data_IF_959334990668
#
_entry.id   IF_959334990668
#
_cell.length_a   1.000
_cell.length_b   1.000
_cell.length_c   1.000
_cell.angle_alpha   90.00
_cell.angle_beta   90.00
_cell.angle_gamma   90.00
#
_symmetry.space_group_name_H-M   'P 1'
#
loop_
_entity.id
_entity.type
_entity.pdbx_description
1 polymer ?
#
# COMPACT_ATOMS: atom_id res chain seq x y z
N UNK A 1 24.42 11.90 4.88
CA UNK A 1 23.29 12.67 4.76
C UNK A 1 22.97 11.40 3.40
N UNK A 2 21.99 10.48 4.26
CA UNK A 2 21.81 9.44 3.11
C UNK A 2 20.13 9.76 2.43
N UNK A 3 20.44 9.65 1.33
CA UNK A 3 19.05 10.54 0.31
C UNK A 3 17.69 9.53 0.87
N UNK A 4 16.87 10.73 0.95
CA UNK A 4 15.33 9.75 1.26
C UNK A 4 14.76 9.07 -0.46
N UNK A 5 15.21 8.36 -0.55
CA UNK A 5 14.81 7.78 -2.03
C UNK A 5 13.39 7.93 -2.19
N UNK A 6 12.75 8.24 -3.03
CA UNK A 6 10.98 8.77 -3.19
C UNK A 6 10.75 7.27 -2.61
N UNK A 7 10.32 6.80 -1.78
CA UNK A 7 9.47 5.64 -1.63
C UNK A 7 8.59 5.42 -2.14
N UNK A 8 8.06 5.26 -3.34
CA UNK A 8 7.25 4.51 -3.89
C UNK A 8 8.24 3.77 -5.05
N UNK A 9 8.23 2.63 -4.87
CA UNK A 9 8.81 1.67 -5.67
C UNK A 9 7.59 1.61 -6.50
N UNK A 10 6.60 1.50 -6.46
CA UNK A 10 5.54 1.22 -7.37
C UNK A 10 5.77 1.90 -8.71
N UNK A 11 5.27 3.43 -8.43
CA UNK A 11 5.83 5.10 -9.24
C UNK A 11 6.85 4.84 -10.17
N UNK A 12 7.71 4.25 -9.41
CA UNK A 12 9.08 4.03 -9.71
C UNK A 12 9.17 3.32 -11.04
N UNK A 13 8.61 2.21 -10.99
CA UNK A 13 8.37 0.77 -11.72
C UNK A 13 7.45 1.18 -12.76
N UNK A 14 6.65 2.43 -12.87
CA UNK A 14 5.85 2.52 -13.64
C UNK A 14 6.14 3.47 -14.58
N UNK A 15 6.81 4.26 -13.87
CA UNK A 15 7.51 5.69 -14.80
C UNK A 15 8.97 5.22 -15.24
N UNK A 16 9.56 4.67 -15.01
CA UNK A 16 10.45 4.09 -15.67
C UNK A 16 10.18 3.19 -16.92
N UNK A 17 9.24 2.70 -17.03
CA UNK A 17 8.73 1.48 -17.96
C UNK A 17 10.08 0.09 -18.24
N UNK A 18 10.10 -0.05 -16.65
CA UNK A 18 11.85 -0.52 -16.44
C UNK A 18 11.16 -2.24 -16.49
N UNK A 19 9.97 -2.38 -16.62
CA UNK A 19 9.75 -4.00 -16.64
C UNK A 19 8.27 -4.04 -16.69
N UNK A 20 7.68 -5.51 -16.19
CA UNK A 20 6.20 -5.97 -15.41
C UNK A 20 6.52 -5.10 -14.11
N UNK A 21 5.75 -5.18 -13.67
CA UNK A 21 5.51 -4.52 -12.19
C UNK A 21 4.34 -5.69 -11.40
N UNK A 22 5.06 -6.37 -10.57
CA UNK A 22 4.72 -7.66 -9.75
C UNK A 22 4.11 -7.45 -8.62
N UNK A 23 2.95 -7.78 -8.28
CA UNK A 23 2.75 -7.37 -6.63
C UNK A 23 1.49 -8.62 -6.41
N UNK A 24 1.18 -8.54 -4.54
CA UNK A 24 0.18 -8.94 -4.06
C UNK A 24 -1.08 -8.90 -3.78
N UNK A 25 -2.31 -9.49 -3.99
CA UNK A 25 -3.29 -9.02 -3.68
C UNK A 25 -3.45 -9.83 -1.75
N UNK A 26 -3.69 -8.62 -1.04
CA UNK A 26 -3.75 -9.25 0.15
C UNK A 26 -5.52 -9.01 0.76
N UNK A 27 -6.37 -10.31 1.18
CA UNK A 27 -7.58 -9.76 1.87
C UNK A 27 -8.00 -10.46 3.35
N UNK A 28 -6.96 -10.64 3.93
CA UNK A 28 -6.64 -10.76 5.20
C UNK A 28 -6.30 -10.10 5.71
N UNK A 29 -6.00 -9.75 7.00
CA UNK A 29 -5.60 -8.57 8.27
C UNK A 29 -4.78 -9.41 8.77
N UNK A 30 -3.51 -9.32 8.49
CA UNK A 30 -2.31 -9.63 8.99
C UNK A 30 -0.93 -8.69 8.84
N UNK A 31 -0.39 -8.11 9.31
CA UNK A 31 0.79 -7.36 9.38
C UNK A 31 2.28 -8.26 8.91
N UNK A 32 1.88 -9.25 9.42
CA UNK A 32 2.93 -10.59 9.28
C UNK A 32 2.58 -11.10 8.12
N UNK A 33 1.17 -11.25 7.80
CA UNK A 33 1.38 -11.78 6.03
C UNK A 33 2.17 -10.70 4.98
N UNK A 34 1.56 -9.24 5.10
CA UNK A 34 2.33 -8.21 4.52
C UNK A 34 3.73 -7.91 4.38
N UNK A 35 4.65 -8.48 5.64
CA UNK A 35 5.61 -8.25 5.81
C UNK A 35 6.45 -9.75 4.99
N UNK A 36 5.37 -10.76 5.15
CA UNK A 36 6.20 -12.03 4.19
C UNK A 36 6.21 -12.03 2.71
N UNK A 37 5.22 -11.35 2.47
CA UNK A 37 4.64 -11.00 1.27
C UNK A 37 5.59 -9.85 0.36
N UNK A 38 5.66 -8.85 1.11
CA UNK A 38 7.04 -7.55 1.06
C UNK A 38 8.49 -8.25 0.74
N UNK A 39 8.53 -9.52 1.15
CA UNK A 39 10.32 -10.07 1.16
C UNK A 39 10.57 -10.73 0.19
N UNK A 40 8.83 -11.19 -0.74
CA UNK A 40 8.82 -12.37 -1.61
C UNK A 40 10.07 -11.56 -3.06
N UNK A 41 11.34 -12.22 -3.75
CA UNK A 41 11.64 -11.60 -4.27
C UNK A 41 10.74 -10.87 -5.75
N UNK A 42 11.14 -9.69 -6.36
CA UNK A 42 10.27 -9.06 -7.36
C UNK A 42 9.04 -8.76 -6.75
N UNK A 43 8.67 -8.54 -5.80
CA UNK A 43 7.14 -8.31 -4.98
C UNK A 43 7.62 -6.14 -5.11
N UNK A 44 6.99 -5.71 -5.98
CA UNK A 44 7.20 -4.49 -6.01
C UNK A 44 5.79 -3.62 -5.31
N UNK A 45 4.66 -4.01 -5.04
CA UNK A 45 3.68 -3.87 -4.17
C UNK A 45 2.59 -4.88 -3.89
N UNK A 46 1.94 -4.35 -2.62
CA UNK A 46 0.87 -5.11 -2.31
C UNK A 46 -0.31 -4.45 -2.48
N UNK A 47 -1.56 -4.85 -2.74
CA UNK A 47 -3.23 -4.11 -2.25
C UNK A 47 -3.87 -4.74 -1.60
N UNK A 48 -3.80 -3.88 -0.42
CA UNK A 48 -4.86 -4.08 0.75
C UNK A 48 -5.83 -3.97 0.44
N UNK A 49 -7.02 -5.29 0.36
CA UNK A 49 -7.96 -4.85 -0.11
C UNK A 49 -9.51 -4.87 1.33
N UNK A 50 -10.01 -3.19 1.62
CA UNK A 50 -10.70 -2.97 2.39
C UNK A 50 -12.14 -2.88 1.81
N UNK A 51 -12.12 -3.50 0.71
CA UNK A 51 -13.26 -3.28 -0.03
C UNK A 51 -14.26 -4.54 0.16
N UNK A 52 -13.86 -5.41 -0.16
CA UNK A 52 -13.95 -7.01 -0.22
C UNK A 52 -13.22 -8.13 0.50
N UNK A 53 -11.94 -7.39 1.32
CA UNK A 53 -11.42 -8.47 2.23
C UNK A 53 -11.89 -8.10 3.45
N UNK A 54 -11.61 -8.69 4.60
CA UNK A 54 -11.72 -8.88 5.74
C UNK A 54 -11.03 -7.76 6.56
N UNK A 55 -10.86 -6.76 5.83
CA UNK A 55 -9.65 -5.69 6.30
C UNK A 55 -10.04 -4.37 6.82
N UNK A 56 -10.25 -3.92 8.25
CA UNK A 56 -10.52 -2.83 8.37
C UNK A 56 -10.02 -1.74 8.93
N UNK A 57 -10.18 -0.65 9.07
CA UNK A 57 -8.60 0.48 8.90
C UNK A 57 -8.07 0.61 10.19
N UNK A 58 -7.99 -1.02 10.62
CA UNK A 58 -7.30 -0.58 11.91
C UNK A 58 -6.05 -1.76 11.24
N UNK A 59 -6.47 -2.60 10.74
CA UNK A 59 -5.56 -4.04 10.17
C UNK A 59 -5.05 -3.19 9.21
N UNK A 60 -5.41 -2.34 8.12
CA UNK A 60 -4.75 -1.48 7.07
C UNK A 60 -4.02 -0.79 7.74
N UNK A 61 -3.93 -0.04 8.91
CA UNK A 61 -3.04 0.68 9.53
C UNK A 61 -1.93 0.06 9.82
N UNK A 62 -1.99 -1.07 10.56
CA UNK A 62 -1.05 -1.82 11.03
C UNK A 62 -0.03 -2.72 9.58
N UNK A 63 -1.33 -2.98 8.69
CA UNK A 63 -0.56 -3.84 7.64
C UNK A 63 0.23 -2.69 6.33
N UNK A 64 -0.09 -1.35 6.23
CA UNK A 64 0.72 -0.27 5.69
C UNK A 64 2.11 0.01 6.19
N UNK A 65 2.42 0.08 7.48
CA UNK A 65 3.65 0.38 7.62
C UNK A 65 4.67 -0.97 7.60
N UNK A 66 4.35 -1.77 7.73
CA UNK A 66 4.39 -3.56 7.35
C UNK A 66 5.42 -3.62 6.18
N UNK A 67 4.47 -3.14 5.14
CA UNK A 67 4.59 -3.23 3.71
C UNK A 67 5.76 -2.26 3.77
N UNK A 68 5.38 -0.77 3.84
CA UNK A 68 6.61 0.22 3.29
C UNK A 68 8.20 -0.15 3.86
N UNK A 69 7.83 -0.95 5.37
CA UNK A 69 9.83 -0.86 6.11
C UNK A 69 10.04 -2.08 5.69
N UNK A 70 9.35 -2.59 4.27
CA UNK A 70 9.68 -4.27 3.88
C UNK A 70 10.40 -3.81 2.39
N UNK A 71 10.36 -2.72 2.27
CA UNK A 71 10.70 -2.18 0.89
C UNK A 71 10.05 -2.50 -0.47
N UNK A 72 8.44 -2.99 -0.12
CA UNK A 72 7.54 -2.83 -1.38
C UNK A 72 6.37 -1.57 -1.14
N UNK A 73 5.73 -0.85 -2.34
CA UNK A 73 4.72 -0.14 -2.25
C UNK A 73 3.12 -0.52 -1.31
N UNK A 74 2.68 0.00 -0.53
CA UNK A 74 1.71 -0.51 -0.42
C UNK A 74 0.40 0.78 -1.12
N UNK A 75 -0.46 -0.15 -1.56
CA UNK A 75 -1.54 0.35 -1.87
C UNK A 75 -2.81 -0.36 -1.59
N UNK A 76 -3.85 0.57 -1.04
CA UNK A 76 -5.15 0.27 -0.54
C UNK A 76 -6.25 0.36 -1.47
N UNK A 77 -6.77 -0.54 -1.52
CA UNK A 77 -8.41 -0.48 -2.38
C UNK A 77 -9.47 -0.04 -1.13
N UNK A 78 -10.26 0.98 -1.39
CA UNK A 78 -10.90 1.82 -0.53
C UNK A 78 -12.51 1.13 -1.45
N UNK A 79 -13.59 1.29 -0.04
CA UNK A 79 -14.63 0.23 -0.47
C UNK A 79 -15.56 1.20 -1.72
N UNK A 80 -15.21 2.51 -1.67
CA UNK A 80 -16.15 3.21 -2.54
C UNK A 80 -15.24 4.86 -2.65
N UNK A 81 -15.19 5.51 -3.66
CA UNK A 81 -14.55 6.92 -4.14
C UNK A 81 -15.54 8.19 -2.95
N UNK A 82 -16.05 7.85 -2.01
CA UNK A 82 -16.57 9.18 -1.52
C UNK A 82 -15.51 9.40 -0.47
N UNK A 83 -15.58 11.20 -0.80
CA UNK A 83 -14.63 12.05 -0.40
C UNK A 83 -14.04 11.74 0.86
N UNK A 84 -15.15 10.97 2.26
CA UNK A 84 -14.97 11.20 3.31
C UNK A 84 -13.81 9.96 3.57
N UNK A 85 -13.90 8.71 3.25
CA UNK A 85 -13.53 7.63 2.91
C UNK A 85 -11.97 8.13 2.36
N UNK A 86 -11.57 8.78 1.40
CA UNK A 86 -10.53 8.80 0.93
C UNK A 86 -9.39 9.80 1.66
N UNK A 87 -10.00 10.99 2.32
CA UNK A 87 -9.56 11.76 3.49
C UNK A 87 -9.53 10.76 5.06
N UNK A 88 -10.49 9.57 4.96
CA UNK A 88 -10.04 8.80 6.37
C UNK A 88 -8.53 8.45 5.95
N UNK A 89 -8.23 7.71 4.54
CA UNK A 89 -7.06 6.85 4.47
C UNK A 89 -5.72 7.77 4.37
N UNK A 90 -5.99 9.52 4.27
CA UNK A 90 -5.03 10.14 3.32
C UNK A 90 -4.51 11.21 5.10
N UNK A 91 -5.16 10.80 5.90
CA UNK A 91 -4.94 11.94 7.37
C UNK A 91 -3.76 11.32 8.30
N UNK A 92 -2.78 12.04 8.15
CA UNK A 92 -1.59 11.45 9.24
C UNK A 92 -1.90 11.17 10.13
N UNK A 93 -1.55 9.66 10.30
CA UNK A 93 -1.31 8.52 11.54
C UNK A 93 -0.77 8.74 12.52
N UNK A 94 -0.82 8.66 13.62
CA UNK A 94 0.10 9.51 14.55
C UNK A 94 0.74 7.81 15.19
N UNK A 95 0.93 6.63 14.54
CA UNK A 95 2.07 5.72 14.64
C UNK A 95 2.77 5.47 13.81
N UNK A 96 3.40 5.58 12.40
CA UNK A 96 4.11 5.46 11.52
C UNK A 96 4.52 6.59 10.66
N UNK A 97 5.94 6.47 10.85
CA UNK A 97 6.92 7.59 10.18
C UNK A 97 6.53 7.18 8.32
N UNK A 98 5.39 6.70 7.59
CA UNK A 98 5.08 7.15 6.82
C UNK A 98 4.54 8.18 5.74
N UNK A 99 5.32 8.66 5.01
CA UNK A 99 5.11 9.79 4.25
C UNK A 99 3.82 9.59 3.22
N UNK A 100 2.66 10.63 2.96
CA UNK A 100 1.70 10.57 2.10
C UNK A 100 2.43 9.84 1.29
N UNK A 101 3.45 10.54 0.97
CA UNK A 101 3.92 9.78 -0.77
C UNK A 101 4.07 8.27 -0.54
N UNK A 102 4.18 6.97 -0.25
CA UNK A 102 4.15 6.19 -0.57
C UNK A 102 2.64 5.28 -0.24
N UNK A 103 1.53 5.80 -0.17
CA UNK A 103 0.49 5.08 -0.34
C UNK A 103 -0.60 5.59 -1.38
N UNK A 104 -0.76 4.20 -2.34
CA UNK A 104 -1.37 4.63 -3.65
C UNK A 104 -3.24 4.29 -3.19
N UNK A 105 -4.26 5.31 -3.50
CA UNK A 105 -5.84 5.04 -3.46
C UNK A 105 -6.17 4.63 -4.51
N UNK A 106 -6.53 2.79 -4.99
CA UNK A 106 -6.90 2.79 -6.06
C UNK A 106 -8.19 2.30 -6.18
N UNK A 107 -9.23 3.27 -6.32
CA UNK A 107 -10.52 2.67 -6.77
C UNK A 107 -10.88 2.04 -8.21
N UNK A 108 -11.21 1.29 -8.31
CA UNK A 108 -11.45 0.65 -9.62
C UNK A 108 -12.99 0.59 -9.57
N UNK A 109 -13.03 1.79 -10.08
CA UNK A 109 -14.60 1.71 -10.83
C UNK A 109 -14.49 1.43 -12.21
N UNK A 110 -15.33 0.13 -12.39
CA UNK A 110 -15.31 -0.47 -13.61
C UNK A 110 -14.51 -1.27 -14.35
N UNK A 111 -15.08 -2.67 -14.42
CA UNK A 111 -14.64 -3.43 -15.65
C UNK A 111 -15.40 -2.41 -16.73
#
# INVERSE_FOLDING_TARGET
MAAMASGNTFKMALDKSAGSSLGYWQMTPSANISRMLARVPGCDWILLDCEHGDLDDRDMRECVPAIASSGASPIVRIPSTEPWLIKREIEPWPLAPVSIADLHLLTIYGV
#
